data_IF_974652675705
#
_entry.id   IF_974652675705
#
_cell.length_a   1.000
_cell.length_b   1.000
_cell.length_c   1.000
_cell.angle_alpha   90.00
_cell.angle_beta   90.00
_cell.angle_gamma   90.00
#
_symmetry.space_group_name_H-M   'P 1'
#
loop_
_entity.id
_entity.type
_entity.pdbx_description
1 polymer ?
#
# COMPACT_ATOMS: atom_id res chain seq x y z
N UNK A 1 1.59 49.51 -63.19
CA UNK A 1 1.74 47.47 -62.45
C UNK A 1 1.16 47.69 -60.83
N UNK A 2 0.04 47.45 -60.92
CA UNK A 2 -0.99 47.62 -59.21
C UNK A 2 -0.24 46.27 -58.51
N UNK A 3 0.26 46.68 -57.28
CA UNK A 3 0.32 45.93 -56.36
C UNK A 3 -0.73 45.55 -55.97
N UNK A 4 -0.79 44.08 -56.01
CA UNK A 4 -2.04 43.57 -55.53
C UNK A 4 -1.83 43.46 -53.95
N UNK A 5 -2.29 44.40 -53.27
CA UNK A 5 -2.22 44.14 -51.70
C UNK A 5 -2.78 43.05 -51.16
N UNK A 6 -1.54 41.63 -51.00
CA UNK A 6 -1.96 40.30 -50.19
C UNK A 6 -3.02 41.16 -48.50
N UNK A 7 -3.84 41.18 -48.54
CA UNK A 7 -3.79 40.97 -46.93
C UNK A 7 -3.20 40.38 -46.18
N UNK A 8 -2.53 40.67 -44.82
CA UNK A 8 -1.91 40.47 -44.65
C UNK A 8 -2.89 39.39 -43.44
N UNK A 9 -2.85 38.19 -43.85
CA UNK A 9 -3.28 37.33 -42.84
C UNK A 9 -2.42 37.02 -41.50
N UNK A 10 -3.29 37.23 -39.99
CA UNK A 10 -2.72 37.14 -39.10
C UNK A 10 -1.76 36.00 -38.41
N UNK A 11 -2.20 35.21 -39.79
CA UNK A 11 -1.42 33.60 -39.32
C UNK A 11 -0.09 33.98 -39.78
N UNK A 12 0.40 34.78 -40.68
CA UNK A 12 1.59 35.47 -41.08
C UNK A 12 2.31 36.05 -40.43
N UNK A 13 1.70 36.14 -39.18
CA UNK A 13 2.50 37.55 -38.37
C UNK A 13 3.82 36.85 -37.78
N UNK A 14 4.71 36.94 -37.01
CA UNK A 14 5.46 35.94 -35.98
C UNK A 14 5.21 35.69 -34.92
N UNK A 15 5.44 34.78 -34.52
CA UNK A 15 5.17 33.81 -32.89
C UNK A 15 5.20 35.48 -32.17
N UNK A 16 6.16 35.68 -32.18
CA UNK A 16 5.70 36.84 -30.43
C UNK A 16 4.74 38.03 -30.47
N UNK A 17 4.04 38.14 -31.83
CA UNK A 17 3.18 39.35 -32.18
C UNK A 17 1.73 38.28 -31.27
N UNK A 18 1.66 36.81 -31.95
CA UNK A 18 0.78 35.74 -31.52
C UNK A 18 0.92 35.79 -29.91
N UNK A 19 1.67 35.47 -29.52
CA UNK A 19 2.10 35.36 -27.76
C UNK A 19 1.64 36.90 -27.03
N UNK A 20 2.35 37.97 -27.78
CA UNK A 20 1.40 39.35 -27.03
C UNK A 20 0.62 39.56 -27.06
N UNK A 21 -0.32 39.57 -28.39
CA UNK A 21 -1.71 39.64 -28.74
C UNK A 21 -2.54 38.63 -27.62
N UNK A 22 -2.25 37.35 -27.32
CA UNK A 22 -2.60 36.22 -26.20
C UNK A 22 -2.47 36.33 -25.33
N UNK A 23 -1.52 37.49 -24.84
CA UNK A 23 -1.28 37.89 -23.19
C UNK A 23 -2.45 38.84 -22.97
N UNK A 24 -3.08 39.45 -23.79
CA UNK A 24 -4.14 40.50 -23.93
C UNK A 24 -5.43 39.78 -23.70
N UNK A 25 -5.69 38.87 -23.98
CA UNK A 25 -6.89 38.08 -24.36
C UNK A 25 -7.59 37.32 -23.15
N UNK A 26 -8.33 37.55 -22.95
CA UNK A 26 -8.86 36.57 -21.55
C UNK A 26 -9.48 34.93 -22.18
N UNK A 27 -9.22 34.33 -21.14
CA UNK A 27 -8.83 32.66 -21.30
C UNK A 27 -9.91 32.04 -22.17
N UNK A 28 -11.25 33.02 -22.04
CA UNK A 28 -12.34 31.91 -23.14
C UNK A 28 -11.98 32.92 -24.99
N UNK A 29 -11.54 34.48 -24.87
CA UNK A 29 -11.06 34.34 -26.17
C UNK A 29 -9.38 33.79 -26.77
N UNK A 30 -8.90 33.36 -25.91
CA UNK A 30 -7.68 32.68 -26.62
C UNK A 30 -7.80 31.26 -26.78
N UNK A 31 -8.73 30.77 -25.95
CA UNK A 31 -9.69 29.31 -26.21
C UNK A 31 -10.13 29.46 -27.45
N UNK A 32 -11.01 30.52 -27.99
CA UNK A 32 -11.77 30.57 -29.17
C UNK A 32 -10.44 30.46 -30.35
N UNK A 33 -9.90 32.08 -30.34
CA UNK A 33 -8.51 32.01 -31.33
C UNK A 33 -7.67 30.83 -31.60
N UNK A 34 -7.70 29.50 -31.09
CA UNK A 34 -6.90 28.41 -30.57
C UNK A 34 -8.12 27.70 -31.52
N UNK A 35 -8.74 27.34 -31.25
CA UNK A 35 -10.06 26.43 -31.92
C UNK A 35 -10.36 27.24 -33.73
N UNK A 36 -9.78 28.36 -33.72
CA UNK A 36 -9.84 28.91 -34.75
C UNK A 36 -9.12 28.05 -36.68
N UNK A 37 -8.24 27.72 -36.01
CA UNK A 37 -7.57 27.34 -36.78
C UNK A 37 -6.49 26.29 -36.50
N UNK A 38 -5.89 24.95 -36.91
CA UNK A 38 -4.68 24.11 -36.89
C UNK A 38 -3.40 24.67 -36.59
N UNK A 39 -3.01 25.64 -36.75
CA UNK A 39 -2.10 26.60 -36.79
C UNK A 39 -1.84 26.92 -34.48
N UNK A 40 -2.64 28.26 -34.87
CA UNK A 40 -3.22 28.07 -33.43
C UNK A 40 -3.17 27.25 -32.60
N UNK A 41 -3.54 26.03 -33.07
CA UNK A 41 -4.44 24.84 -31.93
C UNK A 41 -2.48 24.22 -31.54
N UNK A 42 -1.97 24.08 -32.55
CA UNK A 42 -0.72 23.71 -32.37
C UNK A 42 0.36 24.48 -31.22
N UNK A 43 0.37 25.97 -32.04
CA UNK A 43 1.80 26.48 -31.48
C UNK A 43 1.04 27.17 -30.27
N UNK A 44 0.23 27.76 -30.11
CA UNK A 44 -0.79 28.69 -28.68
C UNK A 44 -0.96 27.89 -27.43
N UNK A 45 0.17 27.26 -26.67
CA UNK A 45 -0.16 26.89 -25.49
C UNK A 45 -0.76 27.84 -24.44
N UNK A 46 -2.27 28.09 -24.37
CA UNK A 46 -3.16 29.28 -23.44
C UNK A 46 -2.77 28.95 -22.18
N UNK A 47 -2.57 27.61 -21.68
CA UNK A 47 -1.87 27.61 -20.42
C UNK A 47 -0.52 27.84 -20.00
N UNK A 48 0.82 28.22 -20.97
CA UNK A 48 1.87 28.16 -20.46
C UNK A 48 1.58 30.14 -20.80
N UNK A 49 0.88 30.57 -21.61
CA UNK A 49 1.19 31.99 -21.59
C UNK A 49 0.26 33.04 -20.98
N UNK A 50 -0.98 32.43 -20.61
CA UNK A 50 -2.19 33.18 -19.87
C UNK A 50 -1.35 32.86 -17.98
N UNK A 51 -1.98 34.01 -17.82
CA UNK A 51 -2.14 33.69 -15.94
C UNK A 51 -2.86 32.81 -15.36
N UNK A 52 -2.45 32.13 -14.30
CA UNK A 52 -3.14 30.68 -13.92
C UNK A 52 -3.94 31.61 -13.58
N UNK A 53 -3.86 32.55 -12.79
CA UNK A 53 -5.18 33.12 -12.39
C UNK A 53 -6.46 33.30 -12.89
N UNK A 54 -6.34 33.71 -14.51
CA UNK A 54 -7.13 33.69 -15.56
C UNK A 54 -7.72 32.50 -16.09
N UNK A 55 -6.80 30.97 -15.99
CA UNK A 55 -7.39 30.04 -16.10
C UNK A 55 -8.42 29.63 -15.01
N UNK A 56 -7.85 29.82 -13.80
CA UNK A 56 -9.08 29.21 -12.04
C UNK A 56 -10.29 30.08 -12.59
N UNK A 57 -10.14 31.54 -12.76
CA UNK A 57 -11.51 32.24 -13.01
C UNK A 57 -12.61 31.42 -14.08
N UNK A 58 -12.03 31.33 -15.07
CA UNK A 58 -12.64 30.59 -15.85
C UNK A 58 -13.23 28.97 -16.31
N UNK A 59 -12.47 28.44 -14.81
CA UNK A 59 -12.61 26.82 -14.48
C UNK A 59 -14.17 26.99 -13.36
N UNK A 60 -13.80 28.20 -13.06
CA UNK A 60 -14.90 28.45 -11.69
C UNK A 60 -16.22 28.80 -12.53
N UNK A 61 -16.20 29.91 -13.45
CA UNK A 61 -17.05 29.95 -14.09
C UNK A 61 -17.90 28.94 -14.90
N UNK A 62 -17.34 28.11 -16.08
CA UNK A 62 -17.87 26.75 -15.98
C UNK A 62 -18.33 25.95 -15.39
N UNK A 63 -17.56 25.49 -14.35
CA UNK A 63 -17.93 24.94 -13.01
C UNK A 63 -19.61 25.01 -12.51
N UNK A 64 -19.69 26.71 -12.28
CA UNK A 64 -20.80 27.23 -11.88
C UNK A 64 -21.84 27.03 -12.99
N UNK A 65 -21.80 27.59 -14.28
CA UNK A 65 -22.50 27.47 -15.30
C UNK A 65 -23.40 25.66 -15.24
N UNK A 66 -22.32 24.59 -15.65
CA UNK A 66 -22.59 23.18 -15.45
C UNK A 66 -23.10 23.18 -14.01
N UNK A 67 -23.07 23.22 -13.32
CA UNK A 67 -23.84 22.91 -12.04
C UNK A 67 -25.44 23.76 -11.80
N UNK A 68 -25.49 25.07 -12.59
CA UNK A 68 -26.78 25.94 -12.91
C UNK A 68 -27.86 25.23 -14.24
N UNK A 69 -26.83 24.18 -14.55
CA UNK A 69 -27.88 23.41 -15.42
C UNK A 69 -28.04 21.88 -14.94
N UNK A 70 -27.48 22.09 -13.89
CA UNK A 70 -27.95 20.29 -13.30
C UNK A 70 -26.86 19.51 -13.75
N UNK A 71 -25.90 19.70 -14.49
CA UNK A 71 -24.90 18.76 -14.59
C UNK A 71 -24.41 18.25 -13.86
N UNK A 72 -23.95 16.98 -13.24
CA UNK A 72 -23.50 16.70 -12.32
C UNK A 72 -21.19 16.62 -12.54
N UNK A 73 -20.76 17.48 -12.62
CA UNK A 73 -19.80 17.85 -13.43
C UNK A 73 -19.14 19.23 -12.35
N UNK A 74 -17.93 19.21 -11.99
CA UNK A 74 -17.11 19.69 -11.14
C UNK A 74 -15.74 20.28 -11.81
N UNK A 75 -14.92 20.92 -11.61
CA UNK A 75 -13.98 21.81 -12.12
C UNK A 75 -12.85 20.82 -10.51
N UNK A 76 -12.02 20.67 -11.06
CA UNK A 76 -10.57 20.37 -10.59
C UNK A 76 -9.99 21.54 -11.11
N UNK A 77 -9.21 22.29 -10.22
CA UNK A 77 -7.99 23.36 -10.11
C UNK A 77 -6.67 23.06 -10.39
N UNK A 78 -6.27 21.74 -10.18
CA UNK A 78 -5.10 21.14 -10.42
C UNK A 78 -4.93 20.63 -11.39
N UNK A 79 -6.08 20.01 -12.19
CA UNK A 79 -5.71 19.42 -13.47
C UNK A 79 -6.57 20.22 -14.31
N UNK A 80 -7.32 21.19 -14.56
CA UNK A 80 -8.49 22.30 -15.11
C UNK A 80 -8.61 21.30 -15.99
N UNK A 81 -9.44 20.49 -15.19
CA UNK A 81 -10.54 19.04 -16.02
C UNK A 81 -11.77 19.67 -15.36
N UNK A 82 -12.99 19.28 -16.09
CA UNK A 82 -14.45 19.15 -15.57
C UNK A 82 -14.80 17.57 -15.80
N UNK A 83 -15.10 17.15 -14.28
CA UNK A 83 -15.02 15.73 -13.80
C UNK A 83 -16.34 15.49 -13.35
N UNK A 84 -16.50 14.09 -13.02
CA UNK A 84 -17.98 13.35 -12.42
C UNK A 84 -17.83 14.04 -10.99
N UNK A 85 -18.71 14.29 -10.03
CA UNK A 85 -18.76 14.66 -8.95
C UNK A 85 -18.26 13.27 -7.94
N UNK A 86 -18.16 12.16 -8.20
CA UNK A 86 -18.42 10.57 -7.95
C UNK A 86 -16.76 10.98 -7.96
N UNK A 87 -15.64 11.56 -8.81
CA UNK A 87 -13.82 11.70 -8.94
C UNK A 87 -13.71 12.94 -7.71
N UNK A 88 -14.65 13.30 -6.74
CA UNK A 88 -13.91 14.44 -6.18
C UNK A 88 -14.49 14.07 -4.59
N UNK A 89 -13.87 14.28 -3.55
CA UNK A 89 -14.49 14.08 -2.04
C UNK A 89 -15.43 14.54 -1.69
N UNK A 90 -16.61 13.88 -1.01
CA UNK A 90 -17.76 14.27 -0.52
C UNK A 90 -17.73 16.12 0.29
N UNK A 91 -16.85 16.21 0.77
CA UNK A 91 -16.17 17.52 1.42
C UNK A 91 -15.96 18.75 0.47
N UNK A 92 -15.59 17.84 -0.50
CA UNK A 92 -15.05 19.30 -1.85
C UNK A 92 -16.55 19.24 -3.10
N UNK A 93 -17.19 18.41 -2.21
CA UNK A 93 -18.51 18.76 -3.73
C UNK A 93 -19.94 19.04 -2.34
N UNK A 94 -19.98 18.86 -1.98
CA UNK A 94 -21.30 19.72 -0.44
C UNK A 94 -22.33 20.50 -1.08
N UNK A 95 -23.16 19.81 -1.93
CA UNK A 95 -24.42 20.73 -2.61
C UNK A 95 -24.56 22.10 -3.01
N UNK A 96 -25.50 21.92 -3.70
CA UNK A 96 -25.54 24.07 -4.75
C UNK A 96 -25.93 24.88 -3.38
N UNK A 97 -26.36 24.00 -2.00
CA UNK A 97 -26.26 24.85 -0.82
C UNK A 97 -25.35 24.79 0.17
N UNK A 98 -24.29 23.99 0.13
CA UNK A 98 -23.13 23.62 0.69
C UNK A 98 -22.11 25.14 0.75
N UNK A 99 -22.22 25.57 1.51
CA UNK A 99 -21.10 26.89 1.92
C UNK A 99 -19.69 26.71 1.22
N UNK A 100 -19.33 25.12 1.88
CA UNK A 100 -17.83 24.59 1.86
C UNK A 100 -17.28 24.13 0.57
N UNK A 101 -18.61 23.60 -0.42
CA UNK A 101 -18.13 23.33 -1.82
C UNK A 101 -17.75 24.20 -2.74
N UNK A 102 -18.78 25.84 -2.76
CA UNK A 102 -18.57 27.04 -3.07
C UNK A 102 -16.66 27.68 -2.69
N UNK A 103 -17.21 27.77 -1.26
CA UNK A 103 -15.53 27.92 -1.17
C UNK A 103 -14.76 27.76 -1.73
N UNK A 104 -14.28 25.97 -1.62
CA UNK A 104 -13.48 25.58 -2.34
C UNK A 104 -13.03 26.04 -3.82
N UNK A 105 -14.06 26.49 -4.59
CA UNK A 105 -13.95 26.33 -5.58
C UNK A 105 -13.57 27.68 -6.20
N UNK A 106 -14.22 28.70 -5.02
CA UNK A 106 -13.51 29.99 -5.13
C UNK A 106 -12.69 30.42 -4.75
N UNK A 107 -12.05 29.01 -3.66
CA UNK A 107 -10.29 29.52 -3.82
C UNK A 107 -9.19 28.66 -4.58
N UNK A 108 -9.87 27.94 -5.63
CA UNK A 108 -9.06 27.11 -6.39
C UNK A 108 -8.38 26.10 -6.08
N UNK A 109 -8.93 25.30 -4.93
CA UNK A 109 -8.46 24.27 -3.90
C UNK A 109 -9.45 23.20 -4.25
N UNK A 110 -10.25 22.97 -4.78
CA UNK A 110 -11.01 21.71 -5.23
C UNK A 110 -9.91 21.17 -6.38
N UNK A 111 -9.97 19.62 -5.59
CA UNK A 111 -8.96 18.81 -6.51
C UNK A 111 -9.73 17.44 -6.58
N UNK A 112 -9.41 16.65 -7.87
CA UNK A 112 -9.73 15.28 -7.85
C UNK A 112 -9.67 14.33 -6.87
N UNK A 113 -10.05 13.01 -7.06
CA UNK A 113 -8.85 12.12 -6.15
C UNK A 113 -7.42 11.68 -6.65
N UNK A 114 -7.28 11.86 -8.42
CA UNK A 114 -6.40 11.54 -8.90
C UNK A 114 -5.64 12.59 -8.71
N UNK A 115 -5.60 13.78 -8.96
CA UNK A 115 -4.61 15.27 -8.71
C UNK A 115 -4.38 15.19 -7.09
N UNK A 116 -4.94 14.84 -5.85
CA UNK A 116 -4.83 14.43 -4.79
C UNK A 116 -4.46 13.12 -4.27
N UNK A 117 -3.83 12.40 -5.35
CA UNK A 117 -3.30 11.58 -4.83
C UNK A 117 -1.79 11.74 -5.62
N UNK A 118 -1.89 12.49 -6.82
CA UNK A 118 -0.44 12.69 -7.11
C UNK A 118 0.01 14.04 -6.05
N UNK A 119 -0.55 14.69 -5.39
CA UNK A 119 -0.18 15.56 -4.19
C UNK A 119 0.01 14.99 -3.31
N UNK A 120 -0.51 13.77 -2.66
CA UNK A 120 -0.32 12.92 -1.42
C UNK A 120 -1.34 14.33 -0.34
N UNK A 121 -2.30 14.34 -0.86
CA UNK A 121 -3.39 14.97 0.22
C UNK A 121 -4.34 14.19 1.05
N UNK A 122 -4.05 12.73 0.84
CA UNK A 122 -4.87 11.93 1.51
C UNK A 122 -3.81 10.93 2.56
N UNK A 123 -3.68 10.48 3.82
CA UNK A 123 -3.11 9.14 4.27
C UNK A 123 -3.17 7.78 3.27
N UNK A 124 -1.60 7.44 3.31
CA UNK A 124 -1.17 6.80 2.04
C UNK A 124 -1.80 5.77 2.48
N UNK A 125 -2.22 4.70 1.72
CA UNK A 125 -3.02 3.26 2.36
C UNK A 125 -4.50 3.04 2.84
N UNK A 126 -4.91 4.25 3.49
CA UNK A 126 -6.27 4.76 3.85
C UNK A 126 -7.30 5.01 2.30
N UNK A 127 -8.26 4.10 2.37
CA UNK A 127 -9.49 4.04 1.49
C UNK A 127 -10.03 5.62 1.92
N UNK A 128 -10.51 6.38 0.43
CA UNK A 128 -11.71 7.34 0.66
C UNK A 128 -12.66 6.90 0.64
N UNK A 129 -13.53 7.76 1.25
CA UNK A 129 -15.16 7.18 1.28
C UNK A 129 -15.72 8.48 0.32
N UNK A 130 -16.47 8.06 -0.08
CA UNK A 130 -17.22 9.09 -0.86
C UNK A 130 -18.68 8.05 -1.37
N UNK A 131 -20.19 8.82 -0.38
CA UNK A 131 -20.97 8.23 -0.40
C UNK A 131 -20.86 6.21 0.24
N UNK A 132 -21.62 5.90 -0.58
CA UNK A 132 -21.55 4.73 -0.35
C UNK A 132 -20.24 3.36 -0.72
N UNK A 133 -19.73 4.47 -1.62
CA UNK A 133 -18.33 3.60 -2.49
C UNK A 133 -17.30 4.09 -2.03
N UNK A 134 -15.96 3.20 -1.74
CA UNK A 134 -14.70 3.44 -0.99
C UNK A 134 -13.81 3.30 -2.31
N UNK A 135 -12.87 4.03 -2.48
CA UNK A 135 -12.00 4.46 -4.09
C UNK A 135 -10.48 3.87 -2.56
N UNK A 136 -9.96 3.37 -3.42
CA UNK A 136 -8.58 2.82 -2.98
C UNK A 136 -7.58 3.13 -3.71
N UNK A 137 -6.41 3.80 -3.61
CA UNK A 137 -5.19 4.44 -4.27
C UNK A 137 -4.46 2.78 -4.98
N UNK A 138 -4.64 2.91 -6.58
CA UNK A 138 -3.84 2.08 -7.32
C UNK A 138 -2.60 2.42 -7.26
N UNK A 139 -1.76 1.63 -6.88
CA UNK A 139 -0.39 2.31 -7.23
C UNK A 139 0.63 1.83 -8.13
N UNK A 140 -0.07 1.06 -8.96
CA UNK A 140 0.06 0.36 -10.49
C UNK A 140 0.04 1.66 -11.18
N UNK A 141 -1.17 2.46 -11.58
CA UNK A 141 -1.59 3.66 -12.22
C UNK A 141 -1.84 4.79 -11.42
N UNK A 142 -1.51 5.19 -10.17
CA UNK A 142 -1.19 6.08 -9.96
C UNK A 142 -2.84 6.68 -9.40
N UNK A 143 -4.08 6.44 -9.56
CA UNK A 143 -5.37 6.77 -9.83
C UNK A 143 -6.22 5.99 -8.86
N UNK A 144 -6.97 6.62 -7.92
CA UNK A 144 -7.84 6.41 -7.07
C UNK A 144 -8.95 5.39 -7.87
N UNK A 145 -9.31 4.11 -7.57
CA UNK A 145 -10.56 3.35 -8.15
C UNK A 145 -11.23 2.27 -7.08
N UNK A 146 -12.47 2.14 -7.12
CA UNK A 146 -13.25 0.74 -6.24
C UNK A 146 -12.47 0.10 -6.37
N UNK A 147 -12.44 -1.01 -5.49
CA UNK A 147 -11.88 -2.27 -5.32
C UNK A 147 -12.47 -3.24 -6.34
N UNK A 148 -13.28 -3.43 -7.03
CA UNK A 148 -13.30 -4.09 -8.44
C UNK A 148 -12.74 -3.40 -9.21
N UNK A 149 -12.38 -2.05 -9.79
CA UNK A 149 -11.94 -1.39 -10.69
C UNK A 149 -10.19 -1.20 -10.41
N UNK A 150 -9.24 -2.07 -9.15
CA UNK A 150 -8.05 -1.22 -9.03
C UNK A 150 -7.49 -2.58 -9.91
N UNK A 151 -6.54 -1.81 -10.65
CA UNK A 151 -5.98 -3.37 -11.35
C UNK A 151 -5.15 -4.54 -10.53
N UNK A 152 -6.22 -5.00 -11.39
CA UNK A 152 -4.95 -6.40 -10.69
C UNK A 152 -3.91 -6.75 -10.76
N UNK A 153 -3.04 -5.96 -11.93
CA UNK A 153 -1.77 -6.46 -12.23
C UNK A 153 -1.56 -8.08 -13.18
N UNK A 154 -2.33 -8.39 -13.76
CA UNK A 154 -2.47 -9.37 -14.51
C UNK A 154 -1.75 -8.77 -16.07
N UNK A 155 -0.58 -9.47 -16.37
CA UNK A 155 0.21 -9.30 -17.48
C UNK A 155 -0.79 -9.96 -18.67
N UNK A 156 -0.54 -8.79 -19.67
CA UNK A 156 -1.23 -9.60 -20.99
C UNK A 156 -0.53 -10.40 -21.18
N UNK A 157 -0.88 -11.86 -20.96
CA UNK A 157 -0.65 -13.10 -21.44
C UNK A 157 -1.55 -13.33 -22.80
N UNK A 158 -1.32 -13.61 -23.71
CA UNK A 158 -1.39 -13.43 -25.06
C UNK A 158 -2.55 -14.75 -24.69
N UNK A 159 -2.92 -15.69 -23.59
CA UNK A 159 -3.65 -16.54 -24.03
C UNK A 159 -4.67 -16.65 -22.93
N UNK A 160 -6.04 -16.10 -22.81
CA UNK A 160 -7.05 -16.51 -22.25
C UNK A 160 -8.13 -15.80 -22.53
N UNK A 161 -8.90 -16.51 -23.47
CA UNK A 161 -10.77 -16.47 -24.28
C UNK A 161 -11.42 -16.48 -23.07
N UNK A 162 -11.36 -15.46 -21.87
CA UNK A 162 -12.22 -15.42 -21.03
C UNK A 162 -13.16 -14.21 -21.20
N UNK A 163 -14.24 -13.93 -21.12
CA UNK A 163 -15.46 -12.67 -21.46
C UNK A 163 -15.58 -12.08 -20.04
N UNK A 164 -14.57 -12.28 -18.90
CA UNK A 164 -14.86 -11.99 -17.29
C UNK A 164 -14.08 -11.28 -17.42
N UNK A 165 -14.71 -9.26 -17.72
CA UNK A 165 -14.02 -7.59 -18.00
C UNK A 165 -13.45 -7.38 -16.91
N UNK A 166 -12.19 -8.15 -16.46
CA UNK A 166 -11.32 -7.82 -15.54
C UNK A 166 -10.69 -6.07 -16.03
N UNK A 167 -10.84 -5.13 -15.26
CA UNK A 167 -10.60 -3.85 -15.64
C UNK A 167 -9.22 -4.05 -15.54
N UNK A 168 -8.69 -4.14 -16.80
CA UNK A 168 -7.48 -4.28 -17.11
C UNK A 168 -7.08 -2.45 -16.96
N UNK A 169 -5.53 -2.53 -16.74
CA UNK A 169 -5.09 -0.43 -16.83
C UNK A 169 -5.12 -0.31 -18.22
N UNK A 170 -6.28 0.40 -18.29
CA UNK A 170 -6.27 1.11 -19.80
C UNK A 170 -5.27 2.07 -20.04
N UNK A 171 -4.66 2.67 -18.84
CA UNK A 171 -3.62 3.61 -19.05
C UNK A 171 -2.38 2.85 -19.02
N UNK A 172 -1.24 2.49 -19.87
CA UNK A 172 -0.01 1.89 -20.14
C UNK A 172 0.48 2.36 -19.05
N UNK A 173 1.29 1.99 -18.01
CA UNK A 173 2.02 1.96 -16.41
C UNK A 173 3.15 3.04 -17.16
N UNK A 174 2.51 4.35 -17.07
CA UNK A 174 3.48 5.56 -17.57
C UNK A 174 4.67 5.47 -16.57
N UNK A 175 4.47 4.93 -15.63
CA UNK A 175 5.47 4.79 -14.10
C UNK A 175 6.84 4.31 -15.05
N UNK A 176 7.91 5.32 -15.40
CA UNK A 176 9.14 4.13 -15.08
C UNK A 176 9.58 3.41 -13.95
N UNK A 177 9.82 2.49 -13.87
CA UNK A 177 10.02 1.21 -12.49
C UNK A 177 10.35 2.18 -11.47
N UNK A 178 10.17 2.23 -10.53
CA UNK A 178 11.44 3.04 -9.52
C UNK A 178 12.61 2.29 -9.44
N UNK A 179 12.93 2.92 -9.13
CA UNK A 179 15.04 2.70 -9.23
C UNK A 179 15.08 1.35 -7.62
N UNK A 180 13.93 1.53 -7.07
CA UNK A 180 14.13 0.06 -5.97
C UNK A 180 13.46 -1.06 -6.80
N UNK A 181 12.07 -0.87 -7.54
CA UNK A 181 12.03 -2.33 -8.25
C UNK A 181 13.04 -2.70 -9.44
N UNK A 182 14.09 -1.97 -10.39
CA UNK A 182 15.18 -2.23 -11.22
C UNK A 182 16.21 -3.13 -9.83
N UNK A 183 16.43 -2.88 -8.49
CA UNK A 183 17.43 -3.22 -8.04
C UNK A 183 17.32 -4.98 -8.16
N UNK A 184 18.83 -5.74 -8.05
CA UNK A 184 19.20 -6.82 -8.00
C UNK A 184 18.37 -7.06 -6.97
N UNK A 185 17.39 -8.51 -6.80
CA UNK A 185 16.57 -9.29 -5.82
C UNK A 185 17.71 -9.33 -4.31
N UNK A 186 18.91 -9.24 -4.31
CA UNK A 186 19.95 -9.61 -3.58
C UNK A 186 19.91 -8.11 -2.76
N UNK A 187 20.42 -7.25 -3.45
CA UNK A 187 20.05 -5.65 -2.66
C UNK A 187 19.01 -5.18 -2.07
N UNK A 188 17.90 -5.34 -2.80
CA UNK A 188 16.38 -5.98 -2.26
C UNK A 188 16.37 -6.36 -0.70
N UNK A 189 16.77 -7.09 -1.03
CA UNK A 189 16.50 -7.98 0.14
C UNK A 189 17.46 -7.40 1.51
N UNK A 190 18.87 -6.51 1.27
CA UNK A 190 19.64 -6.12 2.19
C UNK A 190 18.91 -5.06 2.46
N UNK A 191 17.98 -4.38 1.50
CA UNK A 191 17.25 -3.07 2.41
C UNK A 191 16.16 -3.60 2.61
N UNK A 192 15.69 -4.37 2.32
CA UNK A 192 14.50 -4.86 3.41
C UNK A 192 14.84 -5.30 4.18
N UNK A 193 15.91 -5.86 4.95
CA UNK A 193 16.30 -6.36 6.47
C UNK A 193 16.67 -5.55 7.14
N UNK A 194 16.82 -4.04 6.80
CA UNK A 194 17.04 -2.98 7.40
C UNK A 194 15.28 -2.73 8.15
N UNK A 195 14.31 -2.79 7.45
CA UNK A 195 12.79 -2.24 7.49
C UNK A 195 12.10 -2.96 8.23
N UNK A 196 11.37 -2.41 9.19
CA UNK A 196 10.44 -3.07 9.96
C UNK A 196 9.50 -4.13 9.27
N UNK A 197 8.61 -4.84 9.45
CA UNK A 197 7.91 -5.95 9.11
C UNK A 197 6.77 -4.98 8.58
N UNK A 198 5.62 -3.93 8.99
CA UNK A 198 5.13 -2.70 9.03
C UNK A 198 5.85 -2.59 7.26
N UNK A 199 6.68 -1.72 7.48
CA UNK A 199 7.13 -1.33 5.96
C UNK A 199 7.13 -1.98 4.92
N UNK A 200 8.05 -3.31 5.29
CA UNK A 200 7.82 -4.14 4.12
C UNK A 200 6.69 -4.74 3.88
N UNK A 201 5.26 -4.28 4.46
CA UNK A 201 4.35 -5.44 4.31
C UNK A 201 3.93 -3.95 2.90
N UNK A 202 4.09 -2.68 3.59
CA UNK A 202 3.59 -1.10 2.59
C UNK A 202 4.77 -1.51 1.44
N UNK A 203 5.88 -2.00 1.43
CA UNK A 203 6.20 -2.14 0.05
C UNK A 203 5.95 -2.53 -0.76
N UNK A 204 5.26 -4.15 -0.02
CA UNK A 204 4.78 -4.60 -1.34
C UNK A 204 3.95 -4.47 -1.55
N UNK A 205 2.82 -3.26 -1.43
CA UNK A 205 1.20 -3.07 -1.84
C UNK A 205 1.84 -1.71 -2.50
N UNK A 206 3.68 -1.06 -2.81
CA UNK A 206 3.32 -0.20 -3.96
C UNK A 206 3.41 -0.12 -4.86
N UNK A 207 3.92 -1.63 -5.58
CA UNK A 207 4.02 -2.15 -7.05
C UNK A 207 3.55 -3.90 -6.98
N UNK A 208 3.45 -4.04 -8.18
CA UNK A 208 3.14 -5.70 -8.04
C UNK A 208 4.80 -5.86 -8.39
N UNK A 209 5.42 -5.85 -8.93
CA UNK A 209 6.98 -6.07 -8.93
C UNK A 209 7.82 -6.36 -7.75
N UNK A 210 7.53 -5.57 -6.67
CA UNK A 210 8.19 -5.23 -5.17
C UNK A 210 6.71 -6.65 -4.76
N UNK A 211 5.56 -6.72 -4.76
CA UNK A 211 4.44 -7.50 -4.24
C UNK A 211 5.24 -8.98 -4.74
N UNK A 212 5.79 -9.48 -6.09
CA UNK A 212 6.22 -10.69 -6.38
C UNK A 212 7.37 -10.68 -6.36
N UNK A 213 8.54 -9.94 -6.04
CA UNK A 213 9.59 -10.20 -5.71
C UNK A 213 10.21 -9.95 -3.93
N UNK A 214 9.57 -9.34 -3.11
CA UNK A 214 9.88 -9.37 -1.87
C UNK A 214 8.35 -10.49 -1.15
N UNK A 215 9.54 -11.00 -0.50
CA UNK A 215 8.98 -12.33 0.45
C UNK A 215 9.19 -12.09 1.60
N UNK A 216 8.25 -11.36 2.38
CA UNK A 216 8.15 -10.71 4.00
C UNK A 216 8.47 -11.98 4.50
N UNK A 217 7.74 -13.27 4.61
CA UNK A 217 7.80 -14.07 5.42
C UNK A 217 9.19 -15.36 5.34
N UNK A 218 10.02 -14.56 4.21
CA UNK A 218 11.33 -15.17 4.51
C UNK A 218 12.34 -14.26 4.61
N UNK A 219 12.75 -12.85 4.07
CA UNK A 219 13.22 -12.11 4.22
C UNK A 219 13.41 -10.73 5.64
N UNK A 220 12.44 -10.93 6.06
CA UNK A 220 12.18 -10.21 7.38
C UNK A 220 12.50 -11.32 8.27
N UNK A 221 12.93 -10.62 9.49
CA UNK A 221 13.95 -11.89 10.58
C UNK A 221 12.55 -12.07 11.29
N UNK A 222 13.06 -13.15 12.09
CA UNK A 222 11.31 -13.53 12.78
C UNK A 222 10.82 -13.11 13.73
N UNK A 223 11.76 -12.37 14.67
CA UNK A 223 11.10 -11.56 15.52
C UNK A 223 10.94 -10.68 15.57
N UNK A 224 10.82 -9.95 14.69
CA UNK A 224 10.47 -8.58 13.80
C UNK A 224 9.15 -8.58 13.92
N UNK A 225 8.69 -9.92 12.80
CA UNK A 225 7.13 -10.41 12.52
C UNK A 225 6.49 -10.96 13.83
N UNK A 226 7.25 -11.42 14.41
CA UNK A 226 6.71 -12.34 15.82
C UNK A 226 6.02 -10.59 16.41
N UNK A 227 7.11 -9.63 16.86
CA UNK A 227 6.72 -8.19 17.21
C UNK A 227 5.51 -7.79 16.66
N UNK A 228 5.72 -7.47 15.69
CA UNK A 228 4.56 -6.55 14.73
C UNK A 228 2.93 -7.57 15.29
N UNK A 229 3.02 -8.91 15.34
CA UNK A 229 1.60 -9.72 15.47
C UNK A 229 1.14 -9.63 16.26
N UNK A 230 2.31 -9.32 17.17
CA UNK A 230 1.85 -9.42 18.90
C UNK A 230 1.50 -7.95 19.42
N UNK A 231 2.22 -6.92 18.76
CA UNK A 231 1.82 -5.50 19.11
C UNK A 231 0.65 -5.28 18.41
N UNK A 232 0.02 -5.75 17.15
CA UNK A 232 -0.90 -5.80 16.71
C UNK A 232 -2.83 -6.54 17.22
N UNK A 233 -1.95 -7.46 17.88
CA UNK A 233 -2.98 -8.38 18.70
C UNK A 233 -3.17 -7.96 20.00
N UNK A 234 -2.51 -7.30 20.72
CA UNK A 234 -2.32 -6.77 21.90
C UNK A 234 -3.20 -5.13 22.03
N UNK A 235 -2.93 -4.56 20.89
CA UNK A 235 -3.44 -3.52 20.43
C UNK A 235 -5.23 -3.67 20.56
N UNK A 236 -5.39 -4.96 19.70
CA UNK A 236 -6.51 -5.21 19.26
C UNK A 236 -7.42 -5.92 21.00
N UNK A 237 -6.78 -6.28 21.94
CA UNK A 237 -7.42 -7.07 23.41
C UNK A 237 -6.97 -6.33 24.25
N UNK A 238 -6.33 -5.29 24.50
CA UNK A 238 -6.02 -4.75 25.32
C UNK A 238 -7.17 -4.14 26.84
N UNK A 239 -8.27 -4.13 26.58
CA UNK A 239 -9.43 -3.50 27.27
C UNK A 239 -10.25 -4.62 26.91
N UNK A 240 -10.33 -6.05 26.83
CA UNK A 240 -11.71 -7.24 26.65
C UNK A 240 -11.21 -8.23 27.23
N UNK A 241 -12.29 -8.23 27.93
CA UNK A 241 -12.26 -9.54 28.78
C UNK A 241 -11.84 -10.90 28.61
N UNK A 242 -11.28 -11.91 28.79
CA UNK A 242 -11.24 -13.30 28.04
C UNK A 242 -11.95 -13.41 27.36
N UNK A 243 -12.93 -13.43 27.78
CA UNK A 243 -14.36 -14.35 26.93
C UNK A 243 -14.59 -13.61 25.92
N UNK A 244 -14.52 -12.20 25.42
CA UNK A 244 -14.49 -11.02 24.10
C UNK A 244 -13.55 -11.12 23.65
N UNK A 245 -12.13 -11.72 23.38
CA UNK A 245 -11.48 -11.90 22.86
C UNK A 245 -11.95 -12.47 20.95
N UNK A 246 -12.17 -11.98 20.36
CA UNK A 246 -12.87 -12.48 18.98
C UNK A 246 -11.20 -12.86 17.92
N UNK A 247 -10.49 -12.24 17.81
CA UNK A 247 -9.56 -12.57 17.58
C UNK A 247 -7.80 -13.31 17.95
N UNK A 248 -7.07 -14.19 17.33
CA UNK A 248 -5.92 -14.56 17.39
C UNK A 248 -4.78 -14.68 16.75
N UNK A 249 -3.30 -14.09 17.58
CA UNK A 249 -2.33 -14.13 16.50
C UNK A 249 -1.75 -15.85 15.99
N UNK A 250 -2.02 -15.71 14.62
CA UNK A 250 -1.12 -16.90 13.86
C UNK A 250 0.63 -16.90 13.97
N UNK A 251 1.05 -17.36 14.61
CA UNK A 251 2.84 -17.06 14.48
C UNK A 251 3.60 -17.57 13.15
N UNK A 252 2.60 -18.71 12.39
CA UNK A 252 3.41 -19.09 11.49
C UNK A 252 3.42 -18.19 10.40
N UNK A 253 2.21 -17.96 9.73
CA UNK A 253 1.84 -16.97 8.83
C UNK A 253 1.96 -15.40 9.30
N UNK A 254 2.24 -14.83 10.59
CA UNK A 254 2.06 -13.40 10.96
C UNK A 254 0.99 -12.51 10.77
N UNK A 255 -0.19 -13.22 11.01
CA UNK A 255 -1.70 -12.60 11.13
C UNK A 255 -2.05 -12.94 12.29
N UNK A 256 -3.03 -11.82 12.59
CA UNK A 256 -4.17 -11.74 13.73
C UNK A 256 -6.06 -12.66 12.93
N UNK A 257 -5.95 -13.23 13.25
CA UNK A 257 -7.31 -14.23 12.70
C UNK A 257 -8.40 -14.14 13.37
N UNK A 258 -9.60 -14.65 13.13
CA UNK A 258 -11.13 -14.40 14.19
C UNK A 258 -11.05 -15.99 14.53
N UNK A 259 -11.17 -16.04 15.68
CA UNK A 259 -11.40 -17.23 16.85
C UNK A 259 -11.45 -18.54 15.65
N UNK A 260 -12.82 -18.60 14.69
CA UNK A 260 -12.96 -19.73 14.16
C UNK A 260 -12.16 -19.71 13.07
N UNK A 261 -10.74 -19.42 13.24
CA UNK A 261 -10.06 -19.98 12.36
C UNK A 261 -8.60 -20.61 13.14
N UNK A 262 -8.81 -21.08 14.74
CA UNK A 262 -8.19 -21.77 14.89
C UNK A 262 -9.05 -22.85 15.78
N UNK A 263 -8.40 -24.18 16.32
CA UNK A 263 -8.78 -25.04 17.15
C UNK A 263 -9.01 -24.91 18.62
N UNK A 264 -10.13 -25.15 18.98
CA UNK A 264 -10.80 -24.70 20.24
C UNK A 264 -9.21 -25.19 21.75
N UNK A 265 -8.80 -26.71 21.22
CA UNK A 265 -7.45 -27.23 21.72
C UNK A 265 -6.59 -25.95 21.73
N UNK A 266 -6.44 -25.48 20.46
CA UNK A 266 -5.72 -24.47 20.72
C UNK A 266 -5.77 -23.15 21.26
N UNK A 267 -6.72 -22.85 21.32
CA UNK A 267 -7.01 -21.70 22.37
C UNK A 267 -7.45 -22.02 23.43
N UNK A 268 -8.04 -23.26 24.27
CA UNK A 268 -7.46 -23.86 25.60
C UNK A 268 -6.14 -23.66 26.14
N UNK A 269 -5.29 -24.30 24.96
CA UNK A 269 -4.48 -24.30 25.59
C UNK A 269 -3.02 -22.93 25.86
N UNK A 270 -3.83 -21.52 24.88
CA UNK A 270 -3.12 -20.76 24.92
C UNK A 270 -3.54 -19.99 26.18
N UNK A 271 -4.86 -20.24 26.72
CA UNK A 271 -5.24 -19.58 27.91
C UNK A 271 -5.19 -20.42 29.13
N UNK A 272 -4.70 -21.79 29.06
CA UNK A 272 -4.28 -22.64 29.92
C UNK A 272 -2.83 -22.51 30.25
N UNK A 273 -1.81 -22.04 29.31
CA UNK A 273 -0.44 -21.59 29.15
C UNK A 273 -0.20 -20.27 28.33
N UNK A 274 -0.10 -19.66 28.66
CA UNK A 274 0.37 -18.52 27.94
C UNK A 274 1.58 -18.10 27.12
N UNK A 275 2.01 -18.71 28.51
CA UNK A 275 3.89 -18.24 27.57
C UNK A 275 4.23 -19.49 26.21
N UNK A 276 3.41 -20.23 26.13
CA UNK A 276 3.51 -21.11 25.01
C UNK A 276 2.26 -20.62 24.01
N UNK A 277 1.55 -19.46 24.23
CA UNK A 277 0.94 -18.94 22.92
C UNK A 277 1.46 -18.73 21.45
N UNK A 278 2.66 -18.66 21.68
CA UNK A 278 3.80 -18.25 20.43
C UNK A 278 3.40 -19.19 19.59
N UNK A 279 3.00 -20.81 20.14
CA UNK A 279 2.97 -22.13 19.28
C UNK A 279 1.69 -21.86 18.61
N UNK A 280 0.53 -20.97 18.55
CA UNK A 280 -0.55 -20.69 18.01
C UNK A 280 -0.44 -20.36 16.51
N UNK A 281 -1.49 -21.33 15.88
CA UNK A 281 -1.50 -21.50 14.53
C UNK A 281 -2.46 -21.39 13.63
N UNK A 282 -2.83 -20.89 12.81
CA UNK A 282 -4.61 -21.27 12.24
C UNK A 282 -4.76 -22.38 11.37
N UNK A 283 -5.78 -22.95 11.19
CA UNK A 283 -6.24 -24.02 10.69
C UNK A 283 -5.56 -24.27 9.03
N UNK A 284 -5.59 -22.86 8.43
CA UNK A 284 -5.01 -23.02 7.22
C UNK A 284 -3.60 -23.13 7.40
N UNK A 285 -2.45 -22.99 8.19
CA UNK A 285 -1.08 -23.12 8.14
C UNK A 285 -1.10 -24.74 8.87
N UNK A 286 -1.92 -24.87 9.42
CA UNK A 286 -1.79 -26.09 9.77
C UNK A 286 -2.19 -27.47 8.97
N UNK A 287 -3.02 -27.09 7.97
CA UNK A 287 -3.67 -28.07 6.77
C UNK A 287 -1.99 -27.60 6.02
N UNK A 288 -1.79 -26.78 5.58
CA UNK A 288 -0.49 -26.55 4.88
C UNK A 288 0.70 -27.51 5.22
N UNK A 289 0.61 -26.99 6.80
CA UNK A 289 1.86 -28.08 7.42
C UNK A 289 1.89 -29.35 6.76
N UNK A 290 0.71 -30.07 7.05
CA UNK A 290 0.20 -31.60 7.40
C UNK A 290 0.13 -31.86 5.65
N UNK A 291 -0.36 -31.72 5.09
CA UNK A 291 0.04 -31.72 2.91
C UNK A 291 1.18 -32.10 2.86
N UNK A 292 1.51 -33.00 2.51
CA UNK A 292 3.24 -33.33 2.62
C UNK A 292 3.89 -34.24 3.50
N UNK A 293 4.78 -35.08 3.33
CA UNK A 293 5.35 -35.78 4.42
C UNK A 293 6.87 -34.99 4.46
N UNK A 294 7.48 -34.16 4.34
CA UNK A 294 8.22 -33.26 4.62
C UNK A 294 8.25 -31.84 3.94
N UNK A 295 7.19 -31.43 4.89
CA UNK A 295 6.69 -29.68 4.91
C UNK A 295 7.95 -28.54 5.35
N UNK A 296 8.90 -27.79 4.93
CA UNK A 296 9.64 -27.37 5.46
C UNK A 296 9.16 -26.31 6.28
N UNK A 297 8.00 -25.73 5.89
CA UNK A 297 7.71 -24.63 7.38
C UNK A 297 7.07 -25.53 8.63
N UNK A 298 7.14 -26.64 8.29
CA UNK A 298 6.60 -27.32 9.69
C UNK A 298 8.50 -27.82 10.84
N UNK A 299 9.30 -28.03 9.97
CA UNK A 299 10.22 -28.13 10.36
C UNK A 299 10.67 -26.62 10.72
N UNK A 300 10.78 -25.32 9.88
CA UNK A 300 10.85 -24.23 10.59
C UNK A 300 10.35 -23.89 11.40
N UNK A 301 9.10 -24.25 11.81
CA UNK A 301 8.23 -24.07 13.24
C UNK A 301 8.82 -24.38 14.30
N UNK A 302 9.21 -26.18 14.22
CA UNK A 302 9.47 -26.84 15.55
C UNK A 302 11.40 -26.22 15.84
N UNK A 303 11.61 -25.61 14.96
CA UNK A 303 12.99 -24.86 15.01
C UNK A 303 12.47 -23.60 15.90
N UNK A 304 11.83 -23.44 15.66
CA UNK A 304 11.15 -21.58 16.64
C UNK A 304 11.49 -22.08 18.23
N UNK A 305 12.38 -21.00 18.76
CA UNK A 305 12.00 -21.12 20.28
C UNK A 305 12.11 -19.53 20.76
N UNK A 306 11.14 -19.29 22.03
CA UNK A 306 11.15 -18.54 22.44
C UNK A 306 12.29 -18.00 23.42
N UNK A 307 12.83 -16.65 23.20
CA UNK A 307 14.19 -16.51 23.95
C UNK A 307 13.96 -15.59 25.47
N UNK A 308 14.38 -16.64 26.46
CA UNK A 308 14.43 -16.21 27.88
C UNK A 308 14.89 -14.66 28.22
N UNK A 309 14.97 -13.66 27.28
CA UNK A 309 15.63 -12.72 27.94
C UNK A 309 14.71 -11.75 26.93
N UNK A 310 14.59 -11.43 25.81
CA UNK A 310 13.82 -10.27 25.21
C UNK A 310 12.08 -11.09 24.75
N UNK A 311 12.22 -12.13 25.39
CA UNK A 311 10.64 -12.72 24.75
C UNK A 311 10.29 -12.54 23.53
N UNK A 312 11.26 -12.80 22.80
CA UNK A 312 10.96 -12.85 20.88
C UNK A 312 11.05 -14.23 20.19
N UNK A 313 10.73 -14.45 19.42
CA UNK A 313 10.92 -15.85 18.60
C UNK A 313 12.34 -15.79 17.85
N UNK A 314 13.13 -16.55 17.98
CA UNK A 314 14.63 -17.07 17.52
C UNK A 314 14.47 -18.35 16.72
N UNK A 315 15.06 -18.70 16.51
CA UNK A 315 15.51 -20.11 15.79
C UNK A 315 16.72 -20.68 16.96
N UNK A 316 16.37 -22.09 17.04
CA UNK A 316 17.26 -22.98 17.82
C UNK A 316 18.71 -23.09 17.14
N UNK A 317 19.98 -23.10 18.32
CA UNK A 317 21.51 -22.55 17.83
C UNK A 317 21.53 -21.46 17.00
N UNK A 318 20.74 -20.34 16.92
CA UNK A 318 21.02 -18.71 16.48
C UNK A 318 20.91 -17.51 17.48
N UNK A 319 21.60 -17.22 17.08
CA UNK A 319 21.38 -15.57 17.98
C UNK A 319 20.20 -15.14 17.82
N UNK A 320 19.96 -14.54 19.24
CA UNK A 320 18.59 -13.86 19.20
C UNK A 320 18.17 -12.71 18.30
N UNK A 321 17.89 -12.44 17.06
CA UNK A 321 17.88 -11.18 16.77
C UNK A 321 17.10 -10.18 17.37
N UNK A 322 15.98 -10.09 18.37
CA UNK A 322 15.56 -9.65 19.19
C UNK A 322 16.52 -8.68 20.52
N UNK A 323 17.35 -9.45 20.89
CA UNK A 323 18.45 -9.50 21.71
C UNK A 323 19.54 -8.58 21.19
N UNK A 324 19.91 -8.78 19.91
CA UNK A 324 20.85 -7.94 19.08
C UNK A 324 20.81 -6.32 18.93
N UNK A 325 19.50 -6.37 18.63
CA UNK A 325 18.68 -4.93 18.38
C UNK A 325 18.85 -4.24 19.30
N UNK A 326 18.45 -4.91 20.41
CA UNK A 326 18.55 -4.54 22.35
C UNK A 326 20.25 -3.83 22.59
N UNK A 327 21.03 -4.70 22.03
CA UNK A 327 22.16 -4.94 22.45
C UNK A 327 22.96 -3.27 21.82
N UNK A 328 22.63 -3.46 20.21
CA UNK A 328 23.05 -2.19 19.87
C UNK A 328 22.28 -1.16 20.24
N UNK A 329 21.03 -1.17 20.78
CA UNK A 329 20.53 -0.25 21.44
C UNK A 329 21.17 0.41 22.91
N UNK A 330 22.16 -0.54 23.33
CA UNK A 330 22.26 0.00 24.55
C UNK A 330 21.36 -0.71 25.53
N UNK A 331 20.66 -1.68 25.48
CA UNK A 331 19.37 -2.13 26.27
C UNK A 331 19.76 -3.08 27.72
N UNK A 332 21.11 -3.89 26.89
CA UNK A 332 21.70 -4.91 27.27
C UNK A 332 22.95 -4.83 26.98
N UNK A 333 23.57 -5.76 28.02
CA UNK A 333 25.16 -5.76 27.41
C UNK A 333 25.76 -7.12 27.21
N UNK A 334 26.57 -6.59 26.09
CA UNK A 334 27.40 -8.29 25.55
C UNK A 334 27.65 -9.44 26.33
N UNK A 335 27.73 -9.61 27.73
CA UNK A 335 27.96 -10.59 29.01
C UNK A 335 26.18 -11.55 28.42
N UNK A 336 24.65 -10.55 28.54
CA UNK A 336 23.76 -10.81 28.39
C UNK A 336 23.43 -11.42 26.88
N UNK A 337 24.18 -11.22 25.97
CA UNK A 337 23.64 -11.23 24.89
C UNK A 337 24.92 -12.70 24.57
N UNK A 338 25.86 -12.87 25.04
CA UNK A 338 26.57 -13.98 24.56
C UNK A 338 27.07 -14.29 26.14
N UNK A 339 25.86 -15.33 26.93
CA UNK A 339 26.48 -15.98 28.26
C UNK A 339 27.56 -16.55 27.75
N UNK A 340 28.84 -16.10 28.46
CA UNK A 340 30.08 -17.13 28.08
C UNK A 340 29.84 -18.41 29.22
N UNK A 341 30.04 -19.43 27.77
CA UNK A 341 29.58 -20.86 28.12
C UNK A 341 30.93 -21.14 29.04
N UNK A 342 30.70 -21.06 30.80
CA UNK A 342 31.13 -21.67 31.26
C UNK A 342 32.07 -23.44 30.56
N UNK A 343 32.99 -23.15 30.03
CA UNK A 343 33.72 -24.10 29.79
C UNK A 343 34.16 -24.72 30.98
N UNK A 344 32.95 -25.47 31.54
CA UNK A 344 32.93 -26.42 33.08
C UNK A 344 33.73 -27.80 32.44
N UNK A 345 34.89 -28.22 32.61
CA UNK A 345 35.23 -29.36 32.29
C UNK A 345 34.43 -30.84 31.83
N UNK A 346 34.68 -30.59 30.43
CA UNK A 346 34.24 -31.94 29.81
C UNK A 346 35.39 -33.19 29.82
N UNK A 347 35.18 -33.40 31.08
CA UNK A 347 36.09 -35.28 31.62
C UNK A 347 35.10 -35.91 30.88
N UNK A 348 35.11 -36.63 29.75
CA UNK A 348 34.82 -37.71 29.40
C UNK A 348 33.34 -38.39 30.57
N UNK A 349 32.10 -38.10 29.49
CA UNK A 349 31.36 -39.07 29.07
C UNK A 349 30.36 -37.98 28.02
N UNK A 350 30.31 -38.91 26.89
CA UNK A 350 29.24 -38.83 25.58
C UNK A 350 27.94 -39.22 26.23
N UNK A 351 27.00 -38.21 27.04
CA UNK A 351 26.25 -38.38 27.81
C UNK A 351 24.89 -37.28 26.77
N UNK A 352 24.33 -37.92 25.90
CA UNK A 352 23.00 -37.11 25.13
C UNK A 352 22.51 -36.42 25.98
N UNK A 353 22.60 -34.89 26.07
CA UNK A 353 21.70 -33.61 26.68
C UNK A 353 20.44 -33.20 25.72
N UNK A 354 19.90 -34.38 25.48
CA UNK A 354 18.51 -33.89 24.75
C UNK A 354 17.72 -33.31 25.81
N UNK A 355 17.38 -31.94 25.56
CA UNK A 355 16.43 -31.66 26.58
C UNK A 355 14.59 -32.40 26.84
N UNK A 356 14.62 -32.60 27.55
CA UNK A 356 13.82 -33.70 28.27
C UNK A 356 12.74 -32.70 28.71
N UNK A 357 11.88 -32.80 27.05
CA UNK A 357 10.61 -31.55 27.37
C UNK A 357 10.00 -32.47 25.79
N UNK A 358 10.10 -33.60 25.29
CA UNK A 358 9.82 -34.59 24.77
C UNK A 358 8.90 -35.93 25.04
N UNK A 359 8.22 -35.27 26.30
CA UNK A 359 7.46 -36.71 27.16
C UNK A 359 5.78 -36.07 27.25
N UNK A 360 5.33 -35.29 26.55
CA UNK A 360 4.06 -34.88 26.59
C UNK A 360 3.29 -34.34 24.89
N UNK A 361 3.69 -35.33 23.86
CA UNK A 361 3.77 -35.03 22.50
C UNK A 361 3.57 -36.19 21.82
N UNK A 362 2.66 -37.23 22.24
CA UNK A 362 2.12 -38.58 21.76
C UNK A 362 1.78 -38.11 20.08
N UNK A 363 2.20 -38.49 19.21
CA UNK A 363 1.90 -38.47 17.60
C UNK A 363 0.57 -39.27 17.00
N UNK A 364 -0.31 -39.75 18.24
CA UNK A 364 -1.61 -40.33 17.89
C UNK A 364 -2.68 -38.87 17.96
N UNK A 365 -3.77 -39.78 17.01
CA UNK A 365 -5.31 -38.93 17.01
C UNK A 365 -4.71 -37.44 16.34
N UNK A 366 -4.72 -37.44 14.92
CA UNK A 366 -4.88 -36.70 13.76
C UNK A 366 -5.36 -37.52 13.04
N UNK A 367 -5.98 -38.57 13.36
CA UNK A 367 -7.46 -38.86 12.10
C UNK A 367 -8.59 -37.75 11.95
N UNK A 368 -8.46 -37.17 10.79
CA UNK A 368 -9.17 -36.51 10.16
C UNK A 368 -10.42 -37.40 9.81
N UNK A 369 -11.68 -37.33 11.05
CA UNK A 369 -13.08 -37.67 10.56
C UNK A 369 -13.70 -36.72 9.24
N UNK A 370 -13.77 -37.74 7.82
CA UNK A 370 -14.17 -36.76 6.82
C UNK A 370 -15.74 -36.27 7.39
#
# INVERSE_FOLDING_TARGET
>A
MDSKHVPLRFQRLPFDIHFEVVSFLDFRSALNLTSTCRFFHQTLDIRAILPERALVTFMYERDCADQNRGEDLFACFKCYRLLPKHKFAKKATLDRKGKRGRLFAAQGDRSCFDCSAKNRLYVHLQPISNGKLRYYFCHNCGQYKTKSAKCRGLRFGIDSGSNGGAALCAVKPTGQKSRLETLPTHLLRKVVSFLGFKDVLHLTEVSHTLKETVQPAKWVAIHTRYRFVLDKWTAEVLDLEPDAVRSFPCYSCCRVRPKSKFTDKQIRKANRYPETSWKMRCQACIQQMYRGGRNLMRIEFKRRLMCEICKCLKRGGQTCGGCLELYVKGGIDRRTMYPETTLDHFDGDCGVFFNRLDGIFDAEDWVVAS
#
